data_IF_890713599795
#
_entry.id   IF_890713599795
#
_cell.length_a   1.000
_cell.length_b   1.000
_cell.length_c   1.000
_cell.angle_alpha   90.00
_cell.angle_beta   90.00
_cell.angle_gamma   90.00
#
_symmetry.space_group_name_H-M   'P 1'
#
loop_
_entity.id
_entity.type
_entity.pdbx_description
1 polymer ?
#
# COMPACT_ATOMS: atom_id res chain seq x y z
N UNK A 1 25.72 4.12 57.01
CA UNK A 1 24.67 4.89 55.78
C UNK A 1 25.40 5.01 54.49
N UNK A 2 26.93 4.78 54.41
CA UNK A 2 27.98 4.80 53.41
C UNK A 2 27.59 3.71 52.12
N UNK A 3 26.85 2.59 52.21
CA UNK A 3 26.63 1.97 51.50
C UNK A 3 25.82 1.51 50.60
N UNK A 4 24.96 2.23 51.02
CA UNK A 4 23.16 1.81 50.36
C UNK A 4 23.26 3.08 49.30
N UNK A 5 24.23 4.03 49.60
CA UNK A 5 23.61 5.48 48.23
C UNK A 5 25.03 5.17 46.94
N UNK A 6 25.90 4.35 47.45
CA UNK A 6 26.32 4.06 46.02
C UNK A 6 26.18 2.78 45.29
N UNK A 7 25.07 1.66 45.53
CA UNK A 7 24.14 1.28 44.99
C UNK A 7 22.87 1.47 44.23
N UNK A 8 22.32 2.44 44.76
CA UNK A 8 21.91 3.12 44.04
C UNK A 8 21.88 4.19 42.41
N UNK A 9 23.23 4.77 42.84
CA UNK A 9 23.71 5.42 41.57
C UNK A 9 24.59 4.70 40.36
N UNK A 10 24.77 3.18 40.86
CA UNK A 10 25.29 2.57 39.78
C UNK A 10 23.96 2.17 39.22
N UNK A 11 23.21 1.89 39.64
CA UNK A 11 21.82 1.09 39.46
C UNK A 11 20.74 1.75 38.63
N UNK A 12 21.43 2.94 38.33
CA UNK A 12 20.20 4.07 37.64
C UNK A 12 21.44 4.55 36.30
N UNK A 13 22.38 4.46 36.87
CA UNK A 13 23.50 4.98 35.33
C UNK A 13 23.19 3.63 35.11
N UNK A 14 23.28 2.51 34.80
CA UNK A 14 23.53 1.13 34.63
C UNK A 14 22.04 1.43 33.33
N UNK A 15 20.54 1.89 34.03
CA UNK A 15 19.43 1.67 33.28
C UNK A 15 19.58 3.23 32.34
N UNK A 16 20.56 4.25 32.13
CA UNK A 16 20.60 5.13 31.46
C UNK A 16 21.50 4.46 30.14
N UNK A 17 22.30 4.10 30.71
CA UNK A 17 23.17 3.35 29.98
C UNK A 17 22.21 2.06 28.47
N UNK A 18 21.19 1.66 29.05
CA UNK A 18 20.76 0.59 28.41
C UNK A 18 18.67 1.28 27.33
N UNK A 19 18.78 2.62 28.74
CA UNK A 19 17.22 3.34 28.07
C UNK A 19 17.83 3.97 26.90
N UNK A 20 18.83 4.62 26.72
CA UNK A 20 19.21 5.80 25.73
C UNK A 20 19.27 4.70 24.50
N UNK A 21 20.38 3.94 24.00
CA UNK A 21 20.46 3.19 23.16
C UNK A 21 19.16 2.35 22.70
N UNK A 22 18.92 2.00 23.51
CA UNK A 22 17.30 1.33 23.16
C UNK A 22 16.19 2.28 22.30
N UNK A 23 16.10 3.15 23.09
CA UNK A 23 14.85 4.08 22.51
C UNK A 23 15.57 4.69 21.15
N UNK A 24 16.75 4.85 20.96
CA UNK A 24 17.47 5.38 19.38
C UNK A 24 17.33 3.83 18.47
N UNK A 25 17.15 2.61 19.38
CA UNK A 25 17.00 1.63 17.99
C UNK A 25 15.57 1.29 17.80
N UNK A 26 14.55 1.79 18.65
CA UNK A 26 13.49 1.95 18.56
C UNK A 26 12.80 2.60 17.28
N UNK A 27 13.44 4.45 17.53
CA UNK A 27 13.05 5.15 17.05
C UNK A 27 13.73 4.71 15.67
N UNK A 28 14.66 4.37 15.19
CA UNK A 28 15.30 3.68 13.93
C UNK A 28 14.00 3.08 13.68
N UNK A 29 13.75 1.68 13.79
CA UNK A 29 13.22 0.70 13.82
C UNK A 29 11.73 1.30 12.99
N UNK A 30 10.94 2.31 13.82
CA UNK A 30 10.23 2.67 13.84
C UNK A 30 9.72 4.37 12.59
N UNK A 31 11.00 4.48 12.04
CA UNK A 31 11.14 5.83 11.17
C UNK A 31 11.48 5.27 9.95
N UNK A 32 12.33 3.93 9.62
CA UNK A 32 12.99 3.16 8.64
C UNK A 32 11.53 2.86 8.12
N UNK A 33 10.58 2.22 8.69
CA UNK A 33 9.45 1.71 8.29
C UNK A 33 8.46 3.12 8.11
N UNK A 34 8.84 3.78 8.02
CA UNK A 34 7.63 5.29 8.13
C UNK A 34 8.64 6.06 6.84
N UNK A 35 8.78 5.55 6.10
CA UNK A 35 9.28 5.82 4.35
C UNK A 35 8.10 5.94 3.97
N UNK A 36 7.25 7.11 3.61
CA UNK A 36 6.22 6.68 3.19
C UNK A 36 6.46 6.47 1.27
N UNK A 37 6.00 5.25 1.42
CA UNK A 37 6.24 4.40 0.39
C UNK A 37 4.69 4.78 -0.79
N UNK A 38 5.41 6.04 -1.97
CA UNK A 38 4.39 6.15 -2.63
C UNK A 38 3.09 5.04 -3.28
N UNK A 39 1.94 5.44 -2.84
CA UNK A 39 1.20 4.65 -3.19
C UNK A 39 0.70 3.87 -4.60
N UNK A 40 0.81 2.92 -4.82
CA UNK A 40 0.36 2.43 -6.29
C UNK A 40 -0.67 2.75 -7.11
N UNK A 41 -1.41 2.22 -5.67
CA UNK A 41 -3.22 2.84 -5.91
C UNK A 41 -3.50 3.45 -4.99
N UNK A 42 -4.39 4.16 -5.70
CA UNK A 42 -5.42 4.96 -4.68
C UNK A 42 -6.43 5.05 -4.66
N UNK A 43 -7.44 4.86 -3.90
CA UNK A 43 -9.01 4.77 -3.74
C UNK A 43 -9.62 6.01 -3.91
N UNK A 44 -10.64 5.77 -4.85
CA UNK A 44 -11.73 6.87 -5.46
C UNK A 44 -12.98 6.46 -5.06
N UNK A 45 -13.33 7.79 -4.48
CA UNK A 45 -14.76 7.61 -4.44
C UNK A 45 -15.91 8.19 -5.70
N UNK A 46 -15.90 6.75 -6.25
CA UNK A 46 -17.01 6.62 -7.64
C UNK A 46 -18.39 6.57 -7.39
N UNK A 47 -19.72 6.80 -7.52
CA UNK A 47 -20.64 6.40 -7.21
C UNK A 47 -21.09 5.39 -9.01
N UNK A 48 -20.69 5.46 -9.95
CA UNK A 48 -21.28 4.78 -11.27
C UNK A 48 -19.65 3.85 -11.77
N UNK A 49 -20.00 2.61 -12.38
CA UNK A 49 -19.23 1.63 -13.15
C UNK A 49 -19.17 2.72 -14.39
N UNK A 50 -17.33 2.63 -14.93
CA UNK A 50 -17.21 3.48 -15.81
C UNK A 50 -17.76 2.98 -17.09
N UNK A 51 -17.78 3.50 -18.56
CA UNK A 51 -18.23 2.59 -19.53
C UNK A 51 -16.96 1.66 -20.46
N UNK A 52 -17.34 0.43 -20.41
CA UNK A 52 -16.65 -0.44 -20.83
C UNK A 52 -16.29 -0.48 -22.34
N UNK A 53 -17.46 0.36 -23.11
CA UNK A 53 -17.71 -0.09 -24.24
C UNK A 53 -18.67 -1.29 -25.12
N UNK A 54 -18.16 -1.71 -26.11
CA UNK A 54 -19.21 -3.10 -26.76
C UNK A 54 -18.01 -4.29 -25.91
N UNK A 55 -19.11 -5.16 -26.07
CA UNK A 55 -18.33 -6.66 -25.72
C UNK A 55 -17.57 -7.03 -26.93
N UNK A 56 -16.76 -7.83 -26.53
CA UNK A 56 -16.03 -8.45 -27.66
C UNK A 56 -16.04 -9.55 -27.84
N UNK A 57 -15.60 -10.55 -28.77
CA UNK A 57 -15.98 -11.82 -28.82
C UNK A 57 -15.10 -12.61 -27.72
N UNK A 58 -16.13 -14.15 -26.75
CA UNK A 58 -15.43 -14.40 -25.83
C UNK A 58 -14.20 -15.47 -25.99
N UNK A 59 -13.27 -15.27 -25.05
CA UNK A 59 -11.69 -16.29 -24.62
C UNK A 59 -12.47 -17.71 -24.15
N UNK A 60 -12.23 -18.57 -24.47
CA UNK A 60 -12.33 -19.91 -23.76
C UNK A 60 -11.51 -20.13 -22.55
N UNK A 61 -12.15 -21.30 -21.85
CA UNK A 61 -11.74 -21.12 -20.50
C UNK A 61 -11.20 -22.66 -20.66
N UNK A 62 -9.42 -22.44 -20.26
CA UNK A 62 -8.91 -23.56 -19.68
C UNK A 62 -8.92 -24.21 -18.53
N UNK A 63 -9.35 -25.50 -18.21
CA UNK A 63 -9.13 -26.03 -16.84
C UNK A 63 -8.78 -25.20 -15.65
N UNK A 64 -10.41 -24.94 -14.98
CA UNK A 64 -10.46 -24.34 -14.23
C UNK A 64 -9.81 -22.78 -13.74
N UNK A 65 -9.28 -22.26 -15.04
CA UNK A 65 -8.60 -21.01 -14.82
C UNK A 65 -9.04 -20.15 -16.11
N UNK A 66 -8.92 -18.49 -16.39
CA UNK A 66 -9.21 -18.44 -17.58
C UNK A 66 -7.78 -17.74 -17.73
N UNK A 67 -7.10 -17.88 -18.70
CA UNK A 67 -6.21 -17.33 -19.49
C UNK A 67 -6.23 -16.48 -20.75
N UNK A 68 -5.83 -15.12 -20.71
CA UNK A 68 -6.56 -14.34 -21.81
C UNK A 68 -5.24 -13.53 -22.13
N UNK A 69 -4.69 -14.00 -23.89
CA UNK A 69 -3.16 -13.62 -24.16
C UNK A 69 -3.68 -12.55 -24.73
N UNK A 70 -3.25 -11.38 -25.20
CA UNK A 70 -2.74 -10.48 -26.12
C UNK A 70 -4.64 -9.63 -25.48
N UNK A 71 -4.59 -8.79 -24.59
CA UNK A 71 -5.22 -8.28 -24.24
C UNK A 71 -5.16 -6.77 -24.72
N UNK A 72 -4.33 -6.65 -25.15
CA UNK A 72 -3.56 -5.38 -25.86
C UNK A 72 -4.07 -3.74 -24.97
N UNK A 73 -3.88 -4.12 -24.07
CA UNK A 73 -3.32 -2.84 -23.28
C UNK A 73 -2.21 -2.12 -23.12
N UNK A 74 -2.00 -1.50 -24.19
CA UNK A 74 -1.01 -0.52 -24.90
C UNK A 74 -0.86 0.68 -24.08
N UNK A 75 -1.04 0.24 -22.94
CA UNK A 75 -0.71 1.88 -22.52
C UNK A 75 0.77 1.49 -21.93
N UNK A 76 1.27 2.46 -22.71
CA UNK A 76 2.63 2.91 -22.53
C UNK A 76 3.34 4.04 -21.38
N UNK A 77 2.47 3.73 -20.01
CA UNK A 77 2.49 4.60 -19.08
C UNK A 77 3.74 3.68 -18.07
N UNK A 78 5.42 3.96 -17.73
CA UNK A 78 6.12 3.14 -17.12
C UNK A 78 6.23 2.30 -17.52
N UNK A 79 6.59 1.63 -19.18
CA UNK A 79 7.43 0.76 -19.11
C UNK A 79 7.36 -0.65 -18.49
N UNK A 80 6.12 -0.93 -17.74
CA UNK A 80 5.69 -2.74 -17.71
C UNK A 80 3.81 -2.45 -18.30
N UNK A 81 4.11 -3.33 -19.50
CA UNK A 81 3.22 -3.75 -20.36
C UNK A 81 2.16 -4.79 -19.60
N UNK A 82 1.00 -5.38 -19.55
CA UNK A 82 0.19 -5.89 -19.09
C UNK A 82 -0.56 -6.37 -20.30
N UNK A 83 0.26 -7.61 -21.02
CA UNK A 83 -0.76 -8.12 -22.22
C UNK A 83 -1.20 -9.13 -22.07
N UNK A 84 -1.41 -10.00 -20.91
CA UNK A 84 -1.87 -11.54 -20.48
C UNK A 84 -2.29 -11.24 -19.18
N UNK A 85 -3.53 -11.59 -18.91
CA UNK A 85 -4.50 -12.26 -17.71
C UNK A 85 -4.44 -13.71 -17.12
N UNK A 86 -4.43 -14.40 -16.01
CA UNK A 86 -4.95 -15.42 -15.23
C UNK A 86 -5.85 -14.72 -14.16
N UNK A 87 -7.06 -15.32 -14.40
CA UNK A 87 -8.05 -15.52 -13.16
C UNK A 87 -8.08 -17.11 -12.95
N UNK A 88 -8.32 -16.58 -11.19
CA UNK A 88 -8.70 -18.14 -10.47
C UNK A 88 -9.51 -18.06 -9.97
N UNK A 89 -10.43 -19.66 -9.34
CA UNK A 89 -11.77 -19.42 -8.86
C UNK A 89 -11.16 -19.47 -7.53
N UNK A 90 -9.98 -19.03 -6.95
CA UNK A 90 -9.41 -18.84 -5.51
C UNK A 90 -9.73 -17.38 -5.40
N UNK A 91 -10.45 -16.19 -6.25
CA UNK A 91 -10.56 -14.92 -6.19
C UNK A 91 -9.14 -14.15 -6.72
N UNK A 92 -8.35 -14.66 -6.89
CA UNK A 92 -6.77 -14.14 -7.51
C UNK A 92 -7.08 -14.18 -9.14
N UNK A 93 -6.79 -12.62 -9.48
CA UNK A 93 -6.18 -12.71 -10.98
C UNK A 93 -4.56 -11.98 -10.73
N UNK A 94 -3.80 -12.56 -11.53
CA UNK A 94 -2.69 -11.94 -12.01
C UNK A 94 -2.48 -11.44 -13.32
N UNK A 95 -1.82 -10.63 -13.77
CA UNK A 95 -1.75 -9.81 -14.65
C UNK A 95 0.08 -9.46 -15.06
N UNK A 96 0.22 -9.68 -16.08
CA UNK A 96 1.74 -9.62 -16.85
C UNK A 96 1.34 -9.39 -18.16
N UNK A 97 2.88 -9.56 -18.85
CA UNK A 97 3.04 -8.86 -19.99
C UNK A 97 3.27 -10.56 -20.72
N UNK A 98 3.95 -11.50 -20.32
CA UNK A 98 3.78 -12.93 -20.32
C UNK A 98 3.65 -13.62 -18.81
N UNK A 99 3.95 -14.96 -19.23
CA UNK A 99 3.70 -16.21 -17.74
C UNK A 99 4.63 -16.62 -17.60
N UNK A 100 6.00 -16.06 -18.22
CA UNK A 100 7.13 -16.82 -17.81
C UNK A 100 8.11 -16.70 -16.42
N UNK A 101 8.87 -17.88 -16.26
CA UNK A 101 9.67 -17.48 -15.04
C UNK A 101 10.80 -16.72 -15.18
N UNK A 102 10.61 -15.87 -14.19
CA UNK A 102 11.22 -14.38 -13.97
C UNK A 102 10.15 -13.15 -14.39
N UNK A 103 9.48 -13.42 -14.85
CA UNK A 103 8.64 -11.92 -15.05
C UNK A 103 8.13 -11.45 -13.83
N UNK A 104 7.88 -9.76 -14.03
CA UNK A 104 7.52 -9.58 -13.00
C UNK A 104 5.82 -9.55 -13.58
N UNK A 105 5.12 -9.78 -12.10
CA UNK A 105 3.56 -9.86 -12.17
C UNK A 105 2.62 -9.06 -11.18
N UNK A 106 1.48 -8.76 -11.63
CA UNK A 106 1.12 -7.58 -10.48
C UNK A 106 -0.01 -8.77 -10.15
N UNK A 107 -0.87 -9.28 -8.94
CA UNK A 107 -1.23 -10.25 -8.48
C UNK A 107 -2.54 -9.47 -7.86
N UNK A 108 -3.89 -10.21 -7.81
CA UNK A 108 -5.03 -9.41 -6.92
C UNK A 108 -5.61 -10.17 -6.92
N UNK A 109 -6.06 -10.15 -5.48
CA UNK A 109 -6.55 -11.31 -4.33
C UNK A 109 -7.94 -10.66 -3.52
N UNK A 110 -8.74 -11.36 -3.80
CA UNK A 110 -10.00 -11.12 -3.12
C UNK A 110 -10.21 -12.03 -1.75
N UNK A 111 -9.61 -11.51 -0.85
CA UNK A 111 -9.41 -12.48 0.51
C UNK A 111 -9.21 -13.38 0.63
N UNK A 112 -9.51 -14.86 1.35
CA UNK A 112 -9.22 -15.53 1.52
C UNK A 112 -10.41 -16.57 0.04
N UNK A 113 -10.80 -15.91 -1.27
CA UNK A 113 -11.89 -16.39 -2.21
C UNK A 113 -11.62 -17.72 -2.45
N UNK A 114 -12.69 -18.37 -2.67
CA UNK A 114 -12.99 -19.59 -2.64
C UNK A 114 -14.31 -20.13 -3.75
N UNK A 115 -14.61 -19.68 -5.24
CA UNK A 115 -15.88 -20.03 -5.71
C UNK A 115 -15.80 -21.98 -6.11
N UNK A 116 -17.05 -22.43 -5.10
CA UNK A 116 -17.23 -23.95 -4.73
C UNK A 116 -17.84 -24.09 -6.57
N UNK A 117 -18.01 -23.17 -7.10
CA UNK A 117 -18.69 -23.58 -8.74
C UNK A 117 -18.05 -22.78 -9.86
N UNK A 118 -18.35 -23.40 -11.23
CA UNK A 118 -17.43 -23.29 -11.99
C UNK A 118 -17.92 -22.04 -12.70
N UNK A 119 -18.83 -21.28 -12.01
CA UNK A 119 -19.05 -19.73 -12.62
C UNK A 119 -17.97 -18.26 -12.64
N UNK A 120 -16.65 -19.13 -12.74
CA UNK A 120 -16.14 -18.04 -13.11
C UNK A 120 -16.23 -17.34 -14.36
N UNK A 121 -15.86 -16.23 -14.68
CA UNK A 121 -16.60 -15.63 -16.22
C UNK A 121 -15.92 -14.83 -16.58
N UNK A 122 -14.81 -14.50 -17.42
CA UNK A 122 -14.85 -13.26 -17.90
C UNK A 122 -15.09 -12.73 -19.39
N UNK A 123 -15.67 -11.28 -19.17
CA UNK A 123 -16.04 -10.61 -20.66
C UNK A 123 -15.18 -9.38 -21.21
N UNK A 124 -14.52 -9.27 -21.98
CA UNK A 124 -13.92 -8.50 -22.61
C UNK A 124 -14.62 -7.35 -23.57
N UNK A 125 -14.02 -6.25 -23.15
CA UNK A 125 -14.64 -5.37 -24.51
C UNK A 125 -13.94 -4.22 -24.72
N UNK A 126 -14.26 -3.17 -25.55
CA UNK A 126 -13.65 -1.96 -26.40
C UNK A 126 -12.58 -1.28 -25.54
N UNK A 127 -12.51 -1.31 -24.28
CA UNK A 127 -11.73 -0.48 -23.29
C UNK A 127 -11.22 -1.35 -21.97
N UNK A 128 -11.57 -2.66 -21.67
CA UNK A 128 -11.57 -2.85 -20.79
C UNK A 128 -11.82 -4.44 -20.75
N UNK A 129 -12.24 -5.29 -19.67
CA UNK A 129 -12.25 -6.30 -18.90
C UNK A 129 -13.16 -6.65 -17.94
N UNK A 130 -14.09 -7.49 -17.63
CA UNK A 130 -14.82 -7.67 -16.53
C UNK A 130 -14.88 -9.31 -16.09
N UNK A 131 -13.75 -9.65 -14.91
CA UNK A 131 -13.87 -10.84 -14.25
C UNK A 131 -15.14 -10.92 -13.49
N UNK A 132 -15.45 -12.28 -13.37
CA UNK A 132 -17.20 -12.33 -12.38
C UNK A 132 -16.59 -13.31 -11.82
N UNK A 133 -17.26 -12.70 -10.21
CA UNK A 133 -16.88 -13.88 -9.18
C UNK A 133 -18.22 -13.86 -8.57
N UNK A 134 -19.22 -14.81 -9.41
CA UNK A 134 -20.41 -14.80 -9.04
C UNK A 134 -20.33 -15.56 -7.96
N UNK A 135 -20.60 -15.32 -6.41
CA UNK A 135 -20.96 -16.03 -5.40
C UNK A 135 -19.61 -16.96 -4.56
N UNK A 136 -18.79 -15.79 -4.67
CA UNK A 136 -17.48 -16.40 -3.83
C UNK A 136 -17.64 -16.19 -2.71
N UNK A 137 -16.96 -17.56 -2.20
CA UNK A 137 -16.98 -17.88 -0.52
C UNK A 137 -15.91 -16.79 -0.19
N UNK A 138 -15.71 -15.55 1.12
CA UNK A 138 -14.66 -14.89 0.68
C UNK A 138 -14.02 -15.40 2.30
N UNK A 139 -14.76 -15.23 3.57
CA UNK A 139 -14.71 -15.75 4.73
C UNK A 139 -13.94 -16.79 5.41
N UNK A 140 -12.83 -17.13 5.62
CA UNK A 140 -12.58 -18.55 6.41
C UNK A 140 -12.86 -18.47 7.60
N UNK A 141 -13.43 -17.49 8.98
CA UNK A 141 -14.21 -17.74 10.02
C UNK A 141 -15.63 -18.09 9.68
N UNK A 142 -16.10 -17.39 8.25
CA UNK A 142 -17.67 -17.75 8.12
C UNK A 142 -17.88 -18.39 7.13
N UNK A 143 -17.56 -19.97 6.87
CA UNK A 143 -17.39 -20.66 5.74
C UNK A 143 -18.91 -20.19 4.64
N UNK A 144 -20.01 -19.60 4.86
CA UNK A 144 -21.46 -19.25 4.42
C UNK A 144 -21.71 -18.00 4.18
N UNK A 145 -20.41 -17.28 4.37
CA UNK A 145 -20.12 -15.65 3.73
C UNK A 145 -19.65 -15.41 2.61
N UNK A 146 -20.87 -15.13 1.40
CA UNK A 146 -20.70 -15.47 -0.32
C UNK A 146 -20.75 -13.39 -0.56
N UNK A 147 -20.60 -13.51 -1.52
CA UNK A 147 -20.98 -11.97 -2.20
C UNK A 147 -20.64 -12.24 -3.99
N UNK A 148 -21.26 -11.73 -4.49
CA UNK A 148 -21.01 -11.73 -5.97
C UNK A 148 -19.89 -10.08 -6.09
N UNK A 149 -18.68 -10.63 -6.56
CA UNK A 149 -17.32 -9.72 -7.23
C UNK A 149 -17.38 -9.26 -8.76
N UNK A 150 -17.68 -8.33 -9.31
CA UNK A 150 -17.25 -8.27 -10.35
C UNK A 150 -16.09 -7.14 -10.47
N UNK A 151 -14.99 -7.70 -10.83
CA UNK A 151 -13.79 -6.70 -11.03
C UNK A 151 -13.76 -6.29 -12.33
N UNK A 152 -13.90 -4.79 -12.81
CA UNK A 152 -13.72 -4.43 -13.62
C UNK A 152 -12.34 -3.76 -14.18
N UNK A 153 -11.54 -4.67 -15.24
CA UNK A 153 -10.00 -3.82 -15.24
C UNK A 153 -10.13 -3.32 -16.39
N UNK A 154 -9.81 -1.99 -16.63
CA UNK A 154 -9.78 -1.19 -17.75
C UNK A 154 -8.14 -0.62 -18.14
N UNK A 155 -8.15 -0.55 -19.35
CA UNK A 155 -7.14 -0.65 -20.22
C UNK A 155 -5.91 0.74 -19.36
N UNK A 156 -7.13 1.51 -18.95
CA UNK A 156 -5.13 2.31 -18.17
C UNK A 156 -5.65 2.22 -16.66
N UNK A 157 -5.34 0.66 -16.36
CA UNK A 157 -5.53 -0.09 -15.02
C UNK A 157 -5.87 0.50 -13.98
N UNK A 158 -7.12 1.52 -14.37
CA UNK A 158 -7.95 1.79 -13.15
C UNK A 158 -8.75 0.13 -13.23
N UNK A 159 -9.09 -0.27 -11.93
CA UNK A 159 -9.62 -1.53 -11.28
C UNK A 159 -10.90 -0.64 -10.86
N UNK A 160 -12.16 -1.16 -10.87
CA UNK A 160 -13.44 -0.93 -10.21
C UNK A 160 -14.06 -2.28 -9.69
N UNK A 161 -14.86 -2.71 -8.38
CA UNK A 161 -14.61 -3.69 -7.57
C UNK A 161 -16.58 -3.16 -7.73
N UNK A 162 -17.36 -3.48 -8.08
CA UNK A 162 -18.56 -3.83 -7.58
C UNK A 162 -18.86 -5.16 -6.94
N UNK A 163 -19.08 -4.97 -5.61
CA UNK A 163 -19.41 -5.99 -4.60
C UNK A 163 -20.97 -5.96 -4.45
N UNK A 164 -21.76 -7.07 -4.66
CA UNK A 164 -22.74 -7.32 -4.22
C UNK A 164 -23.07 -8.58 -3.18
N UNK A 165 -23.35 -8.13 -1.81
CA UNK A 165 -23.39 -8.57 -0.85
C UNK A 165 -24.55 -9.93 -1.19
N UNK A 166 -24.20 -11.00 -0.54
CA UNK A 166 -25.30 -11.82 -0.36
C UNK A 166 -25.51 -12.07 0.80
N UNK A 167 -24.52 -12.73 1.26
CA UNK A 167 -24.67 -13.23 3.16
C UNK A 167 -23.12 -13.00 3.52
N UNK A 168 -23.82 -11.71 4.02
CA UNK A 168 -21.81 -11.39 4.13
C UNK A 168 -21.52 -11.88 5.80
N UNK A 169 -22.45 -12.35 6.58
CA UNK A 169 -21.67 -12.37 7.97
C UNK A 169 -21.22 -12.03 8.81
N UNK A 170 -21.16 -10.28 8.91
CA UNK A 170 -20.17 -9.24 9.13
C UNK A 170 -19.10 -9.60 9.25
N UNK A 171 -18.86 -10.69 7.99
CA UNK A 171 -16.77 -10.86 7.62
C UNK A 171 -16.86 -9.71 6.37
N UNK A 172 -15.50 -8.77 6.76
CA UNK A 172 -15.43 -7.97 5.93
C UNK A 172 -14.57 -8.65 4.82
N UNK A 173 -14.40 -8.06 3.44
CA UNK A 173 -13.79 -8.27 2.27
C UNK A 173 -12.78 -7.78 2.43
N UNK A 174 -11.51 -8.52 2.14
CA UNK A 174 -9.67 -7.81 2.40
C UNK A 174 -9.59 -7.71 0.63
N UNK A 175 -8.93 -6.53 0.37
CA UNK A 175 -9.01 -6.80 -0.88
C UNK A 175 -7.25 -6.76 -1.23
N UNK A 176 -6.24 -7.19 -1.83
CA UNK A 176 -5.26 -7.14 -1.79
C UNK A 176 -4.32 -6.92 -3.04
N UNK A 177 -3.27 -6.54 -3.27
CA UNK A 177 -2.73 -6.41 -4.42
C UNK A 177 -1.12 -6.24 -4.52
N UNK A 178 -0.28 -6.90 -4.97
CA UNK A 178 0.99 -7.59 -4.50
C UNK A 178 1.61 -7.35 -6.03
N UNK A 179 2.72 -7.10 -6.09
CA UNK A 179 3.88 -7.11 -7.09
C UNK A 179 4.85 -8.62 -6.53
N UNK A 180 5.37 -8.87 -7.93
CA UNK A 180 6.30 -9.97 -7.50
C UNK A 180 6.89 -10.88 -8.87
N UNK A 181 7.79 -11.79 -8.50
CA UNK A 181 8.79 -12.41 -9.23
C UNK A 181 7.84 -13.47 -9.69
N UNK A 182 7.50 -13.86 -10.99
CA UNK A 182 6.84 -15.35 -10.95
C UNK A 182 7.71 -16.59 -11.38
N UNK A 183 7.40 -17.19 -10.55
CA UNK A 183 8.26 -18.67 -10.61
C UNK A 183 7.03 -20.52 -11.25
N UNK A 184 7.01 -20.19 -12.53
CA UNK A 184 6.16 -21.49 -13.00
C UNK A 184 6.10 -21.53 -14.39
N UNK A 185 5.02 -22.42 -14.65
CA UNK A 185 5.13 -22.40 -15.93
C UNK A 185 4.39 -21.84 -16.53
N UNK A 186 4.37 -21.75 -18.04
CA UNK A 186 3.40 -20.71 -19.08
C UNK A 186 1.97 -20.38 -18.87
N UNK A 187 1.71 -22.12 -18.02
CA UNK A 187 0.06 -21.97 -18.07
C UNK A 187 -0.20 -21.28 -16.73
N UNK A 188 0.24 -20.90 -15.60
CA UNK A 188 0.33 -20.26 -14.83
C UNK A 188 0.28 -20.90 -13.29
N UNK A 189 0.56 -22.11 -13.52
CA UNK A 189 0.62 -23.05 -12.35
C UNK A 189 2.08 -22.87 -11.44
N UNK A 190 2.93 -21.50 -11.45
CA UNK A 190 3.61 -20.92 -10.58
C UNK A 190 3.18 -20.58 -9.30
N UNK A 191 4.64 -20.02 -8.42
CA UNK A 191 4.52 -19.20 -7.37
C UNK A 191 4.66 -17.94 -7.85
N UNK A 192 4.41 -16.89 -6.69
CA UNK A 192 5.21 -15.89 -6.41
C UNK A 192 6.15 -15.18 -6.07
N UNK A 193 7.26 -15.02 -6.02
CA UNK A 193 8.25 -15.08 -5.04
C UNK A 193 8.68 -12.78 -4.99
N UNK A 194 9.38 -12.84 -3.54
CA UNK A 194 9.50 -11.58 -3.43
C UNK A 194 8.45 -10.21 -3.79
N UNK A 195 7.55 -11.08 -2.62
CA UNK A 195 5.93 -9.85 -2.94
C UNK A 195 6.27 -9.01 -1.78
N UNK A 196 6.09 -8.02 -3.24
CA UNK A 196 6.02 -6.69 -2.29
C UNK A 196 4.59 -6.02 -2.48
N UNK A 197 3.55 -6.03 -0.88
CA UNK A 197 2.46 -5.28 -1.10
C UNK A 197 2.09 -3.96 -1.15
N UNK A 198 1.78 -3.97 -2.30
CA UNK A 198 1.11 -2.65 -3.36
C UNK A 198 -0.15 -1.94 -2.76
N UNK A 199 -1.02 -2.82 -2.60
CA UNK A 199 -2.20 -2.38 -1.90
C UNK A 199 -3.39 -2.90 -0.67
N UNK A 200 -3.50 -3.04 0.31
CA UNK A 200 -4.15 -3.83 1.04
C UNK A 200 -5.41 -2.56 1.37
N UNK A 201 -6.78 -2.95 1.13
CA UNK A 201 -7.96 -2.74 2.01
C UNK A 201 -9.20 -3.45 2.34
N UNK A 202 -9.35 -3.04 4.10
CA UNK A 202 -10.82 -4.38 4.11
C UNK A 202 -11.86 -3.45 4.18
N UNK A 203 -12.96 -3.65 3.38
CA UNK A 203 -14.25 -3.18 2.80
C UNK A 203 -14.86 -4.22 3.67
N UNK A 204 -15.63 -2.57 5.23
CA UNK A 204 -16.56 -3.77 5.54
C UNK A 204 -18.04 -3.99 5.29
N UNK A 205 -18.67 -4.69 6.13
CA UNK A 205 -19.87 -4.67 5.21
C UNK A 205 -20.91 -3.79 5.09
N UNK A 206 -21.38 -3.13 4.47
CA UNK A 206 -22.22 -2.05 4.64
C UNK A 206 -23.64 -2.17 5.53
N UNK A 207 -24.33 -1.13 6.21
CA UNK A 207 -25.71 -1.15 6.99
C UNK A 207 -26.44 0.56 6.56
N UNK A 208 -27.36 0.29 5.62
CA UNK A 208 -27.56 -0.93 4.86
C UNK A 208 -27.34 -1.42 3.79
N UNK A 209 -27.43 -3.15 3.22
CA UNK A 209 -26.68 -4.08 2.81
C UNK A 209 -27.15 -3.64 1.18
N UNK A 210 -26.31 -2.21 0.37
CA UNK A 210 -26.23 -2.07 0.11
C UNK A 210 -24.97 -2.13 -1.26
N UNK A 211 -24.87 -2.28 -2.11
CA UNK A 211 -23.80 -2.64 -3.25
C UNK A 211 -22.47 -1.52 -2.91
N UNK A 212 -21.23 -2.26 -2.67
CA UNK A 212 -20.16 -1.47 -2.72
C UNK A 212 -19.25 -1.06 -3.94
N UNK A 213 -19.33 -0.22 -4.07
CA UNK A 213 -18.49 0.51 -5.64
C UNK A 213 -16.88 0.74 -5.15
N UNK A 214 -16.24 0.37 -5.19
CA UNK A 214 -14.54 0.75 -4.99
C UNK A 214 -13.72 1.16 -6.17
N UNK A 215 -13.25 2.17 -6.10
CA UNK A 215 -12.54 2.61 -7.96
C UNK A 215 -10.95 2.76 -7.44
N UNK A 216 -10.21 1.85 -7.52
CA UNK A 216 -8.61 2.07 -7.60
C UNK A 216 -8.00 2.95 -9.17
N UNK A 217 -7.44 4.38 -8.49
CA UNK A 217 -6.76 4.47 -9.68
C UNK A 217 -5.28 3.95 -9.49
N UNK A 218 -4.71 3.83 -10.62
CA UNK A 218 -3.19 3.88 -10.76
C UNK A 218 -2.43 5.45 -10.07
N UNK A 219 -1.60 5.42 -9.34
CA UNK A 219 -1.02 6.81 -9.29
C UNK A 219 -0.19 7.16 -10.29
N UNK A 220 0.18 6.36 -11.07
CA UNK A 220 0.76 6.81 -11.99
C UNK A 220 -0.03 7.74 -13.26
N UNK A 221 -1.15 7.89 -13.31
CA UNK A 221 -2.00 8.07 -14.51
C UNK A 221 -1.35 9.67 -14.45
N UNK A 222 -1.72 10.26 -13.02
CA UNK A 222 -1.35 12.33 -13.03
C UNK A 222 0.13 12.18 -13.57
N UNK A 223 1.22 10.90 -13.16
CA UNK A 223 2.66 11.51 -13.46
C UNK A 223 2.80 11.06 -14.66
N UNK A 224 2.17 10.56 -16.05
CA UNK A 224 2.12 10.60 -17.15
C UNK A 224 2.38 11.82 -17.67
N UNK A 225 1.24 12.44 -16.92
CA UNK A 225 1.49 14.13 -17.00
C UNK A 225 2.87 14.93 -17.33
N UNK A 226 3.61 15.85 -18.48
CA UNK A 226 4.94 16.02 -18.21
C UNK A 226 4.78 17.97 -18.16
N UNK A 227 3.47 17.86 -18.29
CA UNK A 227 3.16 19.94 -18.21
C UNK A 227 2.31 19.97 -17.64
N UNK A 228 2.16 21.72 -16.75
CA UNK A 228 0.99 21.71 -16.17
C UNK A 228 -0.60 22.20 -16.48
N UNK A 229 -0.39 22.09 -17.90
CA UNK A 229 -1.00 22.25 -19.11
C UNK A 229 -2.02 21.11 -19.02
N UNK A 230 -1.17 20.24 -19.44
CA UNK A 230 -1.56 18.43 -19.71
C UNK A 230 -2.41 18.17 -18.35
N UNK A 231 -1.49 18.38 -16.80
CA UNK A 231 -1.70 17.54 -15.66
C UNK A 231 -3.24 18.38 -15.05
N UNK A 232 -3.86 19.26 -15.65
CA UNK A 232 -4.42 20.22 -15.11
C UNK A 232 -5.85 19.96 -16.11
N UNK A 233 -5.61 19.38 -17.36
CA UNK A 233 -6.92 19.96 -18.62
C UNK A 233 -6.68 17.93 -19.13
N UNK A 234 -6.02 17.17 -18.81
CA UNK A 234 -5.78 15.82 -19.26
C UNK A 234 -6.17 14.74 -18.26
N UNK A 235 -7.54 14.93 -17.85
CA UNK A 235 -7.72 13.75 -15.97
C UNK A 235 -8.49 12.63 -16.99
N UNK A 236 -8.07 12.05 -17.38
CA UNK A 236 -8.64 10.48 -17.69
C UNK A 236 -9.41 10.18 -16.76
N UNK A 237 -10.87 9.62 -17.45
CA UNK A 237 -11.90 9.38 -16.48
C UNK A 237 -12.30 10.20 -15.18
N UNK A 238 -12.19 11.43 -15.49
CA UNK A 238 -12.48 12.88 -14.49
C UNK A 238 -11.29 12.76 -13.26
N UNK A 239 -10.23 12.05 -13.26
CA UNK A 239 -9.13 12.28 -12.33
C UNK A 239 -8.20 13.46 -12.02
N UNK A 240 -9.13 14.54 -11.63
CA UNK A 240 -8.18 15.45 -11.06
C UNK A 240 -7.05 15.82 -10.80
N UNK A 241 -5.85 15.58 -11.40
CA UNK A 241 -4.81 15.37 -11.22
C UNK A 241 -4.22 16.78 -10.93
N UNK A 242 -2.98 16.89 -9.87
CA UNK A 242 -2.49 18.25 -9.10
C UNK A 242 -1.27 18.37 -10.28
N UNK A 243 -0.99 19.51 -10.04
CA UNK A 243 0.26 19.69 -10.76
C UNK A 243 0.93 20.38 -9.10
N UNK A 244 2.25 19.92 -9.04
CA UNK A 244 3.08 20.45 -8.43
C UNK A 244 4.37 21.23 -8.59
N UNK A 245 4.31 22.41 -8.84
CA UNK A 245 5.16 23.38 -9.26
C UNK A 245 6.71 23.05 -8.71
N UNK A 246 6.68 22.87 -7.26
CA UNK A 246 7.80 22.44 -6.47
C UNK A 246 9.14 21.45 -7.45
N UNK A 247 8.43 20.70 -7.61
CA UNK A 247 8.62 19.00 -8.02
C UNK A 247 8.55 18.88 -9.67
N UNK A 248 7.93 20.29 -10.53
CA UNK A 248 7.36 19.78 -11.58
C UNK A 248 6.85 18.68 -11.87
N UNK A 249 6.10 18.16 -11.07
CA UNK A 249 5.50 16.71 -11.25
C UNK A 249 3.96 16.83 -10.85
N UNK A 250 3.37 16.14 -12.02
CA UNK A 250 1.53 15.96 -12.00
C UNK A 250 1.81 14.55 -10.92
N UNK A 251 0.85 14.93 -9.73
CA UNK A 251 0.15 14.02 -8.81
C UNK A 251 -1.59 13.60 -8.87
N UNK A 252 -1.62 12.95 -8.31
CA UNK A 252 -3.10 12.50 -8.05
C UNK A 252 -3.83 13.16 -6.48
N UNK A 253 -2.70 13.62 -5.87
CA UNK A 253 -3.37 14.25 -4.50
C UNK A 253 -2.50 15.15 -4.54
N UNK A 254 -2.86 16.50 -3.75
CA UNK A 254 -1.92 17.43 -3.46
C UNK A 254 -1.14 17.08 -2.44
N UNK A 255 -1.43 16.56 -1.17
CA UNK A 255 -0.49 15.97 -0.21
C UNK A 255 0.60 15.13 -0.68
N UNK A 256 1.04 14.57 -2.00
CA UNK A 256 2.15 13.92 -2.42
C UNK A 256 3.06 15.22 -3.02
N UNK A 257 2.32 16.53 -3.02
CA UNK A 257 3.29 17.03 -4.02
C UNK A 257 4.78 17.38 -2.63
N UNK A 258 4.23 17.08 -1.52
CA UNK A 258 4.96 17.21 -0.20
C UNK A 258 5.83 16.44 0.41
N UNK A 259 6.13 15.42 -0.29
CA UNK A 259 6.75 13.76 -0.15
C UNK A 259 7.73 14.11 -0.10
N UNK A 260 8.37 14.45 -1.64
CA UNK A 260 9.99 14.73 -1.71
C UNK A 260 10.57 15.61 -0.93
N UNK A 261 9.68 16.82 -0.10
CA UNK A 261 10.51 17.68 0.82
C UNK A 261 10.81 16.62 2.16
N UNK A 262 9.88 15.96 2.26
CA UNK A 262 10.29 14.99 3.32
C UNK A 262 11.45 13.92 3.06
N UNK A 263 11.77 13.58 2.31
CA UNK A 263 12.94 12.93 1.45
C UNK A 263 13.87 14.39 1.37
N UNK A 264 13.81 15.70 0.78
CA UNK A 264 14.90 16.10 0.85
C UNK A 264 15.21 16.80 2.43
N UNK A 265 14.64 17.12 3.28
CA UNK A 265 14.74 16.98 4.85
C UNK A 265 15.32 16.19 4.86
N UNK A 266 15.10 14.49 5.04
CA UNK A 266 16.20 13.38 5.55
C UNK A 266 17.50 13.48 4.69
N UNK A 267 17.25 14.14 3.39
CA UNK A 267 18.76 14.11 2.98
C UNK A 267 19.42 15.75 3.06
N UNK A 268 18.72 16.89 3.08
CA UNK A 268 19.53 17.82 4.35
C UNK A 268 19.58 17.72 5.14
N UNK A 269 19.63 16.08 5.91
CA UNK A 269 19.88 16.22 7.36
C UNK A 269 21.30 14.96 6.96
N UNK A 270 21.59 14.60 5.99
CA UNK A 270 22.40 14.43 5.39
C UNK A 270 23.88 15.20 4.50
N UNK A 271 23.51 16.36 4.72
CA UNK A 271 24.79 17.15 5.26
C UNK A 271 24.85 16.60 6.77
N UNK A 272 26.80 16.23 6.50
CA UNK A 272 27.06 15.75 7.80
C UNK A 272 26.93 16.59 9.27
N UNK A 273 26.46 16.55 10.16
CA UNK A 273 26.03 17.72 11.08
C UNK A 273 27.57 17.79 11.77
N UNK A 274 27.74 19.37 11.70
CA UNK A 274 29.24 19.34 12.12
C UNK A 274 29.63 19.35 12.87
N UNK A 275 30.79 18.41 13.63
CA UNK A 275 30.26 17.81 14.89
C UNK A 275 30.28 18.84 15.76
N UNK A 276 30.02 20.03 15.83
CA UNK A 276 30.34 20.76 16.79
C UNK A 276 28.59 21.38 17.29
N UNK A 277 27.84 21.44 15.84
CA UNK A 277 26.17 21.70 16.85
C UNK A 277 25.92 20.13 17.61
N UNK A 278 26.07 18.87 17.10
CA UNK A 278 26.04 17.69 17.94
C UNK A 278 26.33 17.47 19.62
N UNK A 279 27.73 18.17 19.52
CA UNK A 279 28.77 18.37 20.55
C UNK A 279 28.26 19.85 21.19
N UNK A 280 27.44 20.76 20.80
CA UNK A 280 26.99 21.45 21.96
C UNK A 280 25.27 21.18 22.09
N UNK A 281 25.03 20.43 21.45
CA UNK A 281 23.69 20.09 22.01
C UNK A 281 23.71 18.82 23.53
N UNK A 282 24.75 17.98 22.93
CA UNK A 282 25.35 17.15 24.01
C UNK A 282 25.62 17.70 25.21
N UNK A 283 27.00 18.81 25.17
CA UNK A 283 27.40 19.69 26.30
C UNK A 283 26.13 20.62 26.91
N UNK A 284 24.95 20.81 26.07
CA UNK A 284 23.53 21.10 26.88
C UNK A 284 23.09 20.38 27.64
N UNK A 285 22.87 19.34 26.95
CA UNK A 285 22.19 18.09 27.62
C UNK A 285 23.00 17.81 29.09
N UNK A 286 24.48 17.72 28.94
CA UNK A 286 24.38 17.41 30.52
C UNK A 286 25.22 18.46 31.35
N UNK A 287 25.22 19.63 30.62
CA UNK A 287 24.67 21.05 31.80
C UNK A 287 23.85 20.74 32.46
N UNK A 288 22.54 20.81 31.58
CA UNK A 288 21.31 20.70 32.30
C UNK A 288 20.87 19.59 33.53
N UNK A 289 21.63 17.79 32.95
CA UNK A 289 21.68 17.15 34.05
C UNK A 289 22.48 17.89 35.24
N UNK A 290 23.60 18.19 34.59
CA UNK A 290 24.33 18.30 35.95
C UNK A 290 23.34 20.08 36.94
N UNK A 291 23.12 20.64 36.24
CA UNK A 291 21.99 21.57 37.25
C UNK A 291 20.88 20.84 37.94
N UNK A 292 20.65 19.55 37.14
CA UNK A 292 19.20 19.24 38.17
C UNK A 292 19.66 18.30 39.52
N UNK A 293 21.12 17.38 38.77
CA UNK A 293 21.50 16.60 40.20
C UNK A 293 21.96 17.52 41.21
N UNK A 294 22.48 18.53 41.12
CA UNK A 294 23.09 20.24 42.02
C UNK A 294 21.66 20.50 42.62
N UNK A 295 20.76 20.62 41.73
CA UNK A 295 19.16 21.17 42.22
C UNK A 295 18.88 20.19 43.51
N UNK A 296 19.16 19.02 43.30
CA UNK A 296 18.09 17.88 43.77
C UNK A 296 18.91 17.57 45.49
N UNK A 297 20.56 17.82 45.06
CA UNK A 297 21.61 17.94 46.61
C UNK A 297 21.22 18.86 47.11
N UNK A 298 20.92 20.08 46.95
CA UNK A 298 20.72 21.48 47.35
C UNK A 298 19.44 21.47 47.71
N UNK A 299 18.32 20.99 47.22
CA UNK A 299 16.79 20.34 47.70
C UNK A 299 16.78 19.64 49.46
N UNK A 300 18.11 18.48 48.78
CA UNK A 300 18.09 17.41 50.23
C UNK A 300 18.90 17.51 51.05
N UNK A 301 20.04 18.58 51.25
CA UNK A 301 20.35 19.92 52.21
C UNK A 301 19.86 20.46 53.28
N UNK A 302 18.62 21.40 52.46
CA UNK A 302 18.11 22.49 52.72
C UNK A 302 17.13 21.96 53.79
N UNK A 303 16.31 20.73 53.13
CA UNK A 303 15.27 19.93 53.80
C UNK A 303 15.78 18.96 55.01
N UNK A 304 17.08 18.10 55.16
CA UNK A 304 17.64 17.40 56.12
C UNK A 304 18.25 19.00 57.43
N UNK A 305 18.19 19.79 57.28
CA UNK A 305 18.76 21.02 58.46
C UNK A 305 17.54 21.00 59.40
N UNK A 306 16.21 20.96 59.17
CA UNK A 306 15.00 21.45 59.91
C UNK A 306 14.60 19.97 60.19
#
# INVERSE_FOLDING_TARGET
MRAAMSIDLRQMSSLLYWFMPSMIYYNILFLDNSVAVKPHYIDSVTTRLYDLGKQLPYYPSIENKFLIENIEFTGEVNHESFNSLIAFPSGTVLMADTFKSGDRITSIQIGNGDLKSNLLSIKTYERGLVVDYSGIYYCQSQPEARAAVLMHIFQDRTIQFLIVWGNPMNCPITLKITKGIYKGGEDGSGTITDEELIYNKSIPVPNPLDPTLLTLIPSYICQAQTTESNCTTQSIRNVTCTWCPEIDMCVLVASLCFLQNETKITQSYKTEPSNVIYIVIIVLACALIGFFIIGILIWKYYFASH
#
